data_IF_167659082206
#
_entry.id   IF_167659082206
#
_cell.length_a   1.000
_cell.length_b   1.000
_cell.length_c   1.000
_cell.angle_alpha   90.00
_cell.angle_beta   90.00
_cell.angle_gamma   90.00
#
_symmetry.space_group_name_H-M   'P 1'
#
loop_
_entity.id
_entity.type
_entity.pdbx_description
1 polymer ?
#
# COMPACT_ATOMS: atom_id res chain seq x y z
N UNK A 1 8.24 -13.71 -13.66
CA UNK A 1 9.12 -12.21 -12.38
C UNK A 1 7.48 -12.01 -11.79
N UNK A 2 7.78 -12.35 -10.57
CA UNK A 2 7.16 -11.07 -9.53
C UNK A 2 5.72 -11.78 -9.20
N UNK A 3 5.44 -13.01 -8.23
CA UNK A 3 4.08 -13.16 -7.72
C UNK A 3 4.06 -12.07 -6.29
N UNK A 4 5.32 -11.33 -6.10
CA UNK A 4 5.03 -10.38 -4.72
C UNK A 4 4.40 -9.51 -4.49
N UNK A 5 3.46 -9.25 -3.61
CA UNK A 5 2.52 -8.61 -3.40
C UNK A 5 3.46 -7.75 -2.24
N UNK A 6 3.65 -6.39 -2.40
CA UNK A 6 3.40 -5.45 -1.37
C UNK A 6 2.83 -4.98 -0.44
N UNK A 7 2.86 -5.06 0.71
CA UNK A 7 1.51 -4.34 1.82
C UNK A 7 2.43 -3.22 2.46
N UNK A 8 1.93 -2.25 2.77
CA UNK A 8 2.27 -1.10 3.31
C UNK A 8 1.44 -0.02 4.04
N UNK A 9 1.48 0.52 4.89
CA UNK A 9 0.73 1.52 5.28
C UNK A 9 1.16 3.26 5.59
N UNK A 10 2.72 3.06 4.62
CA UNK A 10 3.03 4.37 4.65
C UNK A 10 4.27 4.95 3.35
N UNK A 11 4.28 5.96 2.86
CA UNK A 11 4.67 5.91 1.97
C UNK A 11 6.47 5.99 1.48
N UNK A 12 6.64 5.53 2.93
CA UNK A 12 8.23 5.43 2.65
C UNK A 12 8.91 4.09 2.59
N UNK A 13 7.90 3.14 2.18
CA UNK A 13 8.16 2.05 1.50
C UNK A 13 7.80 1.74 -0.24
N UNK A 14 7.54 3.39 -0.75
CA UNK A 14 6.91 3.38 -2.17
C UNK A 14 8.16 2.49 -3.31
N UNK A 15 9.57 2.84 -2.74
CA UNK A 15 10.41 1.97 -3.87
C UNK A 15 10.37 0.51 -4.06
N UNK A 16 9.96 0.29 -2.64
CA UNK A 16 9.40 -1.15 -2.89
C UNK A 16 8.27 -1.84 -3.06
N UNK A 17 7.23 -0.77 -3.10
CA UNK A 17 6.03 -0.73 -3.60
C UNK A 17 6.14 -1.13 -5.52
N UNK A 18 6.97 -0.02 -5.88
CA UNK A 18 7.43 -0.05 -7.34
C UNK A 18 7.55 -1.22 -7.99
N UNK A 19 8.38 -1.75 -7.09
CA UNK A 19 9.32 -3.01 -7.93
C UNK A 19 8.39 -4.25 -8.03
N UNK A 20 7.46 -4.07 -7.27
CA UNK A 20 6.51 -5.93 -7.26
C UNK A 20 5.54 -5.23 -8.47
N UNK A 21 4.86 -6.64 -8.28
CA UNK A 21 4.01 -7.06 -9.31
C UNK A 21 2.32 -6.63 -9.06
N UNK A 22 2.25 -6.30 -7.43
CA UNK A 22 1.19 -6.30 -6.64
C UNK A 22 1.17 -5.66 -5.75
N UNK A 23 0.76 -4.08 -5.41
CA UNK A 23 1.11 -3.49 -4.13
C UNK A 23 -0.67 -2.74 -3.32
N UNK A 24 -0.80 -2.68 -2.10
CA UNK A 24 -1.41 -2.66 -1.54
C UNK A 24 -1.41 -1.78 -0.38
N UNK A 25 -2.01 -0.72 0.17
CA UNK A 25 -1.80 0.13 0.83
C UNK A 25 -2.71 -0.17 1.96
N UNK A 26 -2.46 -0.61 3.19
CA UNK A 26 -3.35 -1.28 4.57
C UNK A 26 -3.31 0.23 5.40
N UNK A 27 -4.36 0.87 4.99
CA UNK A 27 -3.92 1.88 6.65
C UNK A 27 -3.46 3.07 6.13
N UNK A 28 -3.52 3.38 4.85
CA UNK A 28 -2.40 3.90 4.06
C UNK A 28 -2.08 5.50 4.79
N UNK A 29 -1.24 6.59 5.28
CA UNK A 29 -1.49 7.73 4.93
C UNK A 29 -2.10 8.68 3.92
N UNK A 30 -1.98 10.13 4.37
CA UNK A 30 -2.76 11.07 3.55
C UNK A 30 -2.03 10.53 1.97
N UNK A 31 -0.45 10.93 2.39
CA UNK A 31 -0.13 10.72 0.50
C UNK A 31 -0.11 9.60 0.12
N UNK A 32 0.54 8.63 0.60
CA UNK A 32 -0.06 6.87 -0.12
C UNK A 32 -1.78 6.64 -0.45
N UNK A 33 -2.71 6.95 0.40
CA UNK A 33 -4.01 7.24 0.13
C UNK A 33 -3.92 7.97 -1.66
N UNK A 34 -3.55 9.17 -1.68
CA UNK A 34 -3.46 9.60 -2.84
C UNK A 34 -2.81 8.89 -3.88
N UNK A 35 -1.07 8.45 -3.73
CA UNK A 35 -1.03 7.57 -4.59
C UNK A 35 -1.85 6.27 -5.43
N UNK A 36 -2.02 5.79 -3.93
CA UNK A 36 -2.70 4.38 -4.14
C UNK A 36 -3.87 4.54 -5.12
N UNK A 37 -4.72 5.74 -5.10
CA UNK A 37 -5.89 6.21 -6.42
C UNK A 37 -4.93 6.53 -7.41
N UNK A 38 -4.26 7.07 -7.49
CA UNK A 38 -3.47 7.50 -8.77
C UNK A 38 -3.36 6.30 -9.89
N UNK A 39 -2.21 5.19 -8.96
CA UNK A 39 -2.04 3.82 -9.45
C UNK A 39 -2.70 2.74 -9.39
N UNK A 40 -3.93 3.18 -9.11
CA UNK A 40 -5.06 1.57 -8.67
C UNK A 40 -4.63 0.96 -7.83
N UNK A 41 -4.19 1.05 -7.06
CA UNK A 41 -3.62 0.26 -6.24
C UNK A 41 -4.25 -0.13 -4.99
N UNK A 42 -4.79 -0.85 -4.43
CA UNK A 42 -5.96 -1.98 -3.70
C UNK A 42 -5.77 -0.93 -2.02
N UNK A 43 -6.75 -0.74 -1.87
CA UNK A 43 -6.36 0.27 -0.43
C UNK A 43 -7.42 -0.82 0.59
N UNK A 44 -6.42 -1.05 1.63
CA UNK A 44 -7.31 -1.77 2.56
C UNK A 44 -7.38 -0.83 3.95
N UNK A 45 -8.35 -0.82 4.78
CA UNK A 45 -8.87 -0.28 6.27
C UNK A 45 -9.05 -2.17 7.17
N UNK A 46 -7.83 -1.91 7.65
CA UNK A 46 -8.14 -2.55 9.15
C UNK A 46 -8.23 -1.82 10.11
N UNK A 47 -9.82 -2.41 10.84
CA UNK A 47 -9.86 -1.68 11.99
C UNK A 47 -8.77 -1.89 13.04
N UNK A 48 -8.41 -0.61 13.79
CA UNK A 48 -7.39 -0.74 14.58
C UNK A 48 -7.99 -2.01 15.67
N UNK A 49 -6.69 -3.03 16.17
CA UNK A 49 -7.42 -3.84 17.02
C UNK A 49 -7.18 -3.02 18.43
N UNK A 50 -8.40 -2.91 18.51
CA UNK A 50 -8.38 -2.43 20.21
C UNK A 50 -7.73 -3.11 21.28
N UNK A 51 -6.04 -2.66 21.37
CA UNK A 51 -5.76 -2.86 22.36
C UNK A 51 -6.34 -2.43 23.93
#
# INVERSE_FOLDING_TARGET
LSLCTAYSDSISDLPMMERVGTAVAVNPDRELRELAHERGWRVVEIGRQRH
#
